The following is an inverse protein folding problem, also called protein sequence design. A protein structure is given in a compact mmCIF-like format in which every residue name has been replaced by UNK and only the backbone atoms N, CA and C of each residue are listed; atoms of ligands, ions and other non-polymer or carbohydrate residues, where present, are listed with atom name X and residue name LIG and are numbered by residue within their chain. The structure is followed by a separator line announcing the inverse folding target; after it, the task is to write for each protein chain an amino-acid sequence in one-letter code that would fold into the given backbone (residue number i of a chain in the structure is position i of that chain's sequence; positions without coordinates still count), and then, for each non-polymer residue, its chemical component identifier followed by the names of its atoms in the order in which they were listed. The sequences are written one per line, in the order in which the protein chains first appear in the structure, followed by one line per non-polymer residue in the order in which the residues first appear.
data_IF_387405624025
#
_entry.id   IF_387405624025
#
_cell.length_a   1.000
_cell.length_b   1.000
_cell.length_c   1.000
_cell.angle_alpha   90.00
_cell.angle_beta   90.00
_cell.angle_gamma   90.00
#
_symmetry.space_group_name_H-M   'P 1'
#
loop_
_entity.id
_entity.type
_entity.pdbx_description
1 polymer ?
#
# COMPACT_ATOMS: atom_id res chain seq x y z
N UNK A 1 -3.62 -8.75 26.57
CA UNK A 1 -2.93 -8.32 25.65
C UNK A 1 -3.55 -6.80 25.45
N UNK A 2 -2.12 -5.71 24.92
CA UNK A 2 -2.87 -4.66 24.68
C UNK A 2 -1.78 -4.60 23.42
N UNK A 3 -2.20 -3.67 22.41
CA UNK A 3 -1.28 -3.35 21.31
C UNK A 3 -1.25 -1.49 21.27
N UNK A 4 -0.21 -1.00 21.05
CA UNK A 4 0.28 0.26 21.44
C UNK A 4 0.88 0.20 19.73
N UNK A 5 0.36 1.53 18.90
CA UNK A 5 1.04 2.24 17.64
C UNK A 5 1.69 3.57 18.60
N UNK A 6 2.54 4.31 18.35
CA UNK A 6 3.19 4.93 18.27
C UNK A 6 2.68 5.86 19.73
N UNK A 7 2.94 4.35 20.70
CA UNK A 7 2.65 5.14 22.19
C UNK A 7 1.02 4.95 22.52
N UNK A 8 0.14 4.77 21.41
CA UNK A 8 -0.99 4.95 21.33
C UNK A 8 -1.60 3.84 21.50
N UNK A 9 -2.37 3.36 22.62
CA UNK A 9 -3.17 1.99 22.54
C UNK A 9 -4.44 1.96 21.59
N UNK A 10 -3.84 1.22 20.53
CA UNK A 10 -5.25 0.70 19.54
C UNK A 10 -6.12 -0.46 19.85
N UNK A 11 -5.51 -1.81 20.58
CA UNK A 11 -6.40 -2.87 20.70
C UNK A 11 -6.35 -3.25 21.89
N UNK A 12 -6.90 -3.86 22.46
CA UNK A 12 -7.05 -4.89 23.66
C UNK A 12 -7.67 -5.74 23.59
N UNK A 13 -7.22 -7.48 23.74
CA UNK A 13 -7.58 -8.45 23.44
C UNK A 13 -7.23 -9.19 24.59
N UNK A 14 -8.41 -10.21 25.19
CA UNK A 14 -8.33 -10.69 26.92
C UNK A 14 -8.60 -12.28 25.92
N UNK A 15 -7.43 -13.02 26.77
CA UNK A 15 -7.53 -14.43 26.60
C UNK A 15 -7.43 -15.56 27.58
N UNK A 16 -7.85 -16.93 27.85
CA UNK A 16 -7.77 -17.93 28.89
C UNK A 16 -6.96 -19.10 28.08
N UNK A 17 -5.53 -19.04 28.42
CA UNK A 17 -5.21 -20.27 28.09
C UNK A 17 -4.53 -21.21 29.12
N UNK A 18 -5.02 -22.56 29.08
CA UNK A 18 -4.96 -23.26 29.68
C UNK A 18 -3.52 -23.89 30.12
N UNK A 19 -3.35 -24.66 31.15
CA UNK A 19 -1.71 -24.97 31.59
C UNK A 19 -1.28 -25.77 30.36
N UNK A 20 -0.50 -25.66 29.53
CA UNK A 20 0.62 -26.61 28.56
C UNK A 20 -0.37 -25.90 27.51
N UNK A 21 -1.32 -24.96 27.18
CA UNK A 21 -1.92 -24.69 25.92
C UNK A 21 -1.11 -23.42 25.24
N UNK A 22 -1.83 -23.44 23.80
CA UNK A 22 -1.34 -22.61 22.94
C UNK A 22 -2.93 -22.09 22.24
N UNK A 23 -2.66 -20.81 22.28
CA UNK A 23 -3.91 -19.65 21.96
C UNK A 23 -3.11 -18.76 20.28
N UNK A 24 -4.00 -18.29 19.39
CA UNK A 24 -3.64 -17.56 18.42
C UNK A 24 -4.65 -16.70 18.11
N UNK A 25 -3.84 -15.25 18.24
CA UNK A 25 -4.85 -13.90 18.53
C UNK A 25 -4.29 -12.62 17.67
N UNK A 26 -5.60 -12.73 17.08
CA UNK A 26 -5.51 -11.47 15.98
C UNK A 26 -5.54 -10.21 16.11
N UNK A 27 -5.04 -9.47 16.31
CA UNK A 27 -4.82 -8.13 16.71
C UNK A 27 -5.14 -6.98 15.21
N UNK A 28 -6.27 -6.64 15.18
CA UNK A 28 -6.85 -5.86 14.19
C UNK A 28 -6.32 -4.43 14.70
N UNK A 29 -5.79 -3.26 13.51
CA UNK A 29 -5.69 -1.83 14.04
C UNK A 29 -5.81 -1.20 12.89
N UNK A 30 -6.26 0.32 12.40
CA UNK A 30 -6.06 1.14 11.18
C UNK A 30 -4.67 1.73 11.55
N UNK A 31 -4.17 1.80 10.19
CA UNK A 31 -3.17 2.93 9.90
C UNK A 31 -3.96 3.93 9.78
N UNK A 32 -3.34 5.43 10.47
CA UNK A 32 -3.56 6.26 10.29
C UNK A 32 -2.94 7.57 9.97
N UNK A 33 -1.48 7.63 9.97
CA UNK A 33 -0.13 8.39 9.82
C UNK A 33 0.55 7.60 8.89
N UNK A 34 1.42 7.98 7.97
CA UNK A 34 2.39 7.89 7.07
C UNK A 34 3.93 8.38 8.00
N UNK A 35 5.01 7.00 7.24
CA UNK A 35 6.22 7.20 7.98
C UNK A 35 6.48 5.81 8.42
N UNK A 36 7.52 6.46 9.39
CA UNK A 36 8.16 5.24 10.79
C UNK A 36 6.60 5.07 11.56
N UNK A 37 6.18 4.28 11.86
CA UNK A 37 5.43 3.62 12.92
C UNK A 37 5.90 2.75 13.74
N UNK A 38 6.06 3.48 15.22
CA UNK A 38 6.52 2.77 16.48
C UNK A 38 5.25 1.86 16.92
N UNK A 39 5.84 -0.13 17.01
CA UNK A 39 4.57 -0.48 17.62
C UNK A 39 5.14 -1.16 19.13
N UNK A 40 4.08 -1.65 19.69
CA UNK A 40 4.30 -2.29 21.05
C UNK A 40 3.33 -3.00 21.71
N UNK A 41 3.53 -4.66 21.46
CA UNK A 41 2.51 -5.49 21.96
C UNK A 41 3.06 -5.74 23.79
N UNK A 42 1.85 -5.35 24.40
CA UNK A 42 2.67 -5.74 26.03
C UNK A 42 1.18 -7.16 26.49
N UNK A 43 1.74 -7.74 26.76
CA UNK A 43 0.51 -9.17 27.40
C UNK A 43 0.83 -8.37 28.87
N UNK A 44 -0.46 -8.82 29.65
CA UNK A 44 -0.36 -8.42 31.18
C UNK A 44 -0.72 -9.86 31.60
N UNK A 45 -0.33 -10.01 32.31
CA UNK A 45 -0.31 -11.39 33.04
C UNK A 45 0.10 -10.75 34.51
N UNK A 46 -0.59 -11.93 35.59
CA UNK A 46 -0.40 -11.98 37.19
C UNK A 46 -0.21 -13.32 37.87
N UNK A 47 0.71 -13.12 38.56
CA UNK A 47 1.90 -13.07 39.22
C UNK A 47 3.19 -12.44 38.02
N UNK A 48 3.08 -13.41 37.30
CA UNK A 48 4.51 -13.35 36.17
C UNK A 48 4.37 -11.84 35.37
N UNK A 49 5.62 -10.85 35.99
CA UNK A 49 5.39 -9.78 34.93
C UNK A 49 6.99 -9.28 34.33
N UNK A 50 7.71 -10.30 33.57
CA UNK A 50 8.92 -10.64 32.52
C UNK A 50 8.61 -10.72 31.72
N UNK A 51 9.35 -10.34 30.67
CA UNK A 51 9.37 -10.35 28.74
C UNK A 51 7.98 -9.94 28.53
N UNK A 52 6.92 -9.30 29.35
CA UNK A 52 5.70 -9.18 28.34
C UNK A 52 5.94 -7.75 27.43
N UNK A 53 7.10 -7.56 26.98
CA UNK A 53 6.81 -6.43 26.17
C UNK A 53 7.58 -6.38 24.72
N UNK A 54 6.62 -6.64 23.66
CA UNK A 54 7.60 -6.74 22.33
C UNK A 54 7.17 -5.68 21.14
N UNK A 55 8.53 -4.78 20.86
CA UNK A 55 8.70 -3.81 20.41
C UNK A 55 8.90 -4.34 18.39
N UNK A 56 8.15 -3.60 17.96
CA UNK A 56 8.26 -3.43 16.34
C UNK A 56 8.43 -1.96 15.80
N UNK A 57 8.76 -1.87 14.32
CA UNK A 57 8.42 -1.04 13.91
C UNK A 57 8.27 -0.90 12.22
N UNK A 58 7.18 -0.57 11.66
CA UNK A 58 7.27 -0.63 10.04
C UNK A 58 6.65 0.81 9.49
N UNK A 59 7.45 0.92 7.87
CA UNK A 59 6.90 1.77 7.54
C UNK A 59 6.14 2.05 6.68
N UNK A 60 5.29 3.12 7.28
CA UNK A 60 3.99 3.20 6.03
C UNK A 60 4.02 4.61 5.14
N UNK A 61 3.99 3.81 3.94
CA UNK A 61 4.43 4.51 2.75
C UNK A 61 3.04 6.19 2.74
N UNK A 62 3.69 7.23 2.41
CA UNK A 62 3.47 8.54 2.43
C UNK A 62 1.97 8.31 1.47
N UNK A 63 1.61 7.67 0.50
CA UNK A 63 0.65 7.34 -0.79
C UNK A 63 1.00 7.09 -1.81
N UNK A 64 0.75 6.17 -2.96
CA UNK A 64 1.16 5.48 -4.37
C UNK A 64 0.60 6.63 -5.33
N UNK A 65 1.34 7.80 -5.98
CA UNK A 65 0.81 8.98 -6.43
C UNK A 65 0.35 8.29 -7.97
N UNK A 66 -0.48 8.14 -8.45
CA UNK A 66 -1.81 7.40 -9.45
C UNK A 66 -1.91 8.42 -10.34
N UNK A 67 -1.04 8.86 -11.79
CA UNK A 67 -1.23 9.52 -13.00
C UNK A 67 -2.46 9.04 -13.90
N UNK A 68 -3.70 9.39 -13.82
CA UNK A 68 -4.57 8.97 -15.23
C UNK A 68 -4.66 9.87 -16.14
N UNK A 69 -4.37 9.14 -17.43
CA UNK A 69 -4.20 10.12 -18.77
C UNK A 69 -5.83 9.64 -19.30
N UNK A 70 -6.43 10.38 -19.74
CA UNK A 70 -7.77 10.02 -19.95
C UNK A 70 -8.22 10.80 -21.34
N UNK A 71 -9.03 10.12 -21.92
CA UNK A 71 -9.70 10.73 -23.35
C UNK A 71 -11.21 11.82 -22.46
N UNK A 72 -11.00 12.90 -23.06
CA UNK A 72 -12.66 12.97 -22.59
C UNK A 72 -13.67 12.77 -22.11
N UNK A 73 -13.96 13.09 -20.81
CA UNK A 73 -15.05 12.03 -19.93
C UNK A 73 -14.86 10.64 -18.96
N UNK A 74 -13.78 10.09 -19.63
CA UNK A 74 -13.76 8.86 -19.02
C UNK A 74 -12.90 8.14 -17.70
N UNK A 75 -12.61 9.39 -17.20
CA UNK A 75 -11.90 9.58 -15.85
C UNK A 75 -13.01 9.13 -14.44
N UNK A 76 -14.34 9.27 -14.58
CA UNK A 76 -15.11 9.34 -13.30
C UNK A 76 -15.12 7.85 -12.68
N UNK A 77 -14.78 6.71 -13.35
CA UNK A 77 -14.06 5.03 -12.65
C UNK A 77 -12.81 5.39 -11.83
N UNK A 78 -11.89 5.44 -12.22
CA UNK A 78 -10.99 5.73 -11.65
C UNK A 78 -10.53 6.22 -10.51
N UNK A 79 -11.03 7.54 -10.87
CA UNK A 79 -11.76 8.41 -9.29
C UNK A 79 -12.24 8.22 -8.74
N UNK A 80 -12.74 7.34 -8.61
CA UNK A 80 -14.11 6.27 -7.57
C UNK A 80 -13.33 4.96 -6.88
N UNK A 81 -12.27 4.42 -7.85
CA UNK A 81 -11.53 3.49 -7.22
C UNK A 81 -10.38 3.57 -6.41
N UNK A 82 -9.52 4.82 -6.85
CA UNK A 82 -8.26 5.45 -6.22
C UNK A 82 -8.80 6.24 -4.87
N UNK A 83 -9.35 7.71 -5.42
CA UNK A 83 -9.81 8.38 -4.79
C UNK A 83 -10.98 7.89 -3.05
N UNK A 84 -11.43 6.43 -2.53
CA UNK A 84 -11.71 6.30 -1.85
C UNK A 84 -10.76 5.79 -0.59
N UNK A 85 -9.17 5.79 -1.23
CA UNK A 85 -8.40 5.13 -0.13
C UNK A 85 -7.32 6.47 0.01
N UNK A 86 -7.12 6.83 1.21
CA UNK A 86 -6.19 7.77 1.28
C UNK A 86 -5.03 7.09 1.07
N UNK A 87 -4.87 5.99 0.98
CA UNK A 87 -3.13 5.72 0.16
C UNK A 87 -3.02 5.76 -1.29
N UNK A 88 -3.80 6.01 -2.06
CA UNK A 88 -3.58 6.95 -3.31
C UNK A 88 -3.69 8.15 -3.62
N UNK A 89 -2.65 8.61 -4.03
CA UNK A 89 -3.03 10.11 -4.52
C UNK A 89 -3.30 10.45 -6.30
N UNK A 90 -4.64 10.06 -6.60
CA UNK A 90 -5.07 9.93 -7.58
C UNK A 90 -4.96 11.40 -8.74
N UNK A 91 -4.08 11.56 -9.56
CA UNK A 91 -4.39 12.53 -10.43
C UNK A 91 -4.71 12.73 -12.05
N UNK A 92 -5.48 13.08 -12.43
CA UNK A 92 -6.17 12.97 -13.93
C UNK A 92 -6.03 14.03 -14.92
N UNK A 93 -5.38 13.52 -15.97
CA UNK A 93 -4.96 14.92 -16.51
C UNK A 93 -5.04 14.27 -18.25
N UNK A 94 -5.91 15.68 -19.02
CA UNK A 94 -6.20 14.92 -20.13
C UNK A 94 -5.44 14.40 -21.34
N UNK A 95 -5.41 13.34 -22.27
CA UNK A 95 -4.51 13.70 -23.23
C UNK A 95 -3.42 14.34 -24.05
N UNK A 96 -4.30 15.40 -24.08
CA UNK A 96 -3.68 16.84 -24.93
C UNK A 96 -3.19 17.58 -24.29
N UNK A 97 -3.45 17.74 -22.69
CA UNK A 97 -2.41 18.21 -21.68
C UNK A 97 -1.41 17.37 -20.98
N UNK A 98 -0.94 16.49 -21.53
CA UNK A 98 0.27 15.45 -20.81
C UNK A 98 1.47 16.32 -20.48
N UNK A 99 1.36 16.80 -19.15
CA UNK A 99 3.34 16.72 -18.40
C UNK A 99 3.88 15.62 -18.47
N UNK A 100 4.98 15.18 -19.82
CA UNK A 100 5.52 14.78 -19.44
C UNK A 100 6.38 14.71 -18.26
N UNK A 101 7.41 15.73 -18.20
CA UNK A 101 8.29 16.01 -16.95
C UNK A 101 7.43 15.11 -15.74
N UNK A 102 6.52 15.40 -15.59
CA UNK A 102 6.15 14.87 -14.04
C UNK A 102 6.05 13.07 -13.91
N UNK A 103 6.20 12.63 -14.99
CA UNK A 103 5.82 11.19 -15.33
C UNK A 103 7.09 10.57 -13.83
N UNK A 104 8.24 10.91 -13.40
CA UNK A 104 8.63 10.35 -13.01
C UNK A 104 8.28 10.25 -11.19
N UNK A 105 7.40 11.47 -10.82
CA UNK A 105 7.24 11.74 -9.46
C UNK A 105 6.00 10.39 -9.21
N UNK A 106 4.94 9.52 -10.21
CA UNK A 106 4.16 8.95 -10.11
C UNK A 106 4.56 7.68 -10.06
N UNK A 107 4.15 7.02 -9.32
CA UNK A 107 4.55 4.71 -9.06
C UNK A 107 3.41 4.59 -10.53
N UNK A 108 2.60 4.83 -10.77
CA UNK A 108 1.41 4.14 -11.69
C UNK A 108 0.98 5.45 -12.47
N UNK A 109 1.48 4.74 -14.13
CA UNK A 109 0.31 5.74 -15.26
C UNK A 109 -0.31 4.55 -15.59
N UNK A 110 -1.49 5.37 -15.59
CA UNK A 110 -2.44 4.75 -16.56
C UNK A 110 -2.88 5.17 -17.70
N UNK A 111 -3.13 4.64 -18.67
CA UNK A 111 -3.54 4.85 -19.90
C UNK A 111 -5.34 4.73 -20.13
N UNK A 112 -5.69 5.41 -20.37
CA UNK A 112 -7.71 5.06 -19.98
C UNK A 112 -8.45 5.59 -20.96
N UNK A 113 -8.91 4.42 -21.82
CA UNK A 113 -9.65 4.90 -23.42
C UNK A 113 -9.19 5.69 -24.34
N UNK A 114 -7.69 5.98 -24.30
CA UNK A 114 -7.41 6.49 -25.67
C UNK A 114 -7.49 5.99 -27.05
N UNK A 115 -8.41 6.84 -27.68
CA UNK A 115 -8.96 7.20 -28.69
C UNK A 115 -7.16 6.72 -29.74
N UNK A 116 -6.05 7.97 -29.98
CA UNK A 116 -4.72 8.16 -30.01
C UNK A 116 -3.93 8.09 -29.30
N UNK A 117 -2.72 7.42 -29.31
CA UNK A 117 -1.49 8.03 -28.75
C UNK A 117 -0.39 8.76 -29.58
N UNK A 118 -0.67 9.73 -29.01
CA UNK A 118 0.74 10.46 -29.57
C UNK A 118 2.21 9.65 -29.77
N UNK A 119 2.96 10.01 -30.33
CA UNK A 119 4.34 9.58 -30.67
C UNK A 119 5.08 10.16 -29.28
N UNK A 120 4.69 10.98 -29.04
CA UNK A 120 5.16 11.74 -27.63
C UNK A 120 5.33 11.09 -26.58
N UNK A 121 4.04 10.63 -26.12
CA UNK A 121 3.31 9.97 -25.33
C UNK A 121 3.71 8.45 -25.16
N UNK A 122 3.51 7.68 -26.55
CA UNK A 122 4.92 6.78 -26.42
C UNK A 122 6.01 6.41 -26.13
N UNK A 123 7.03 7.35 -26.81
CA UNK A 123 8.19 7.54 -26.50
C UNK A 123 8.27 7.38 -24.94
N UNK A 124 7.93 8.54 -24.33
CA UNK A 124 7.86 8.83 -22.94
C UNK A 124 7.50 7.60 -21.96
N UNK A 125 6.22 7.18 -22.19
CA UNK A 125 5.52 5.87 -21.01
C UNK A 125 6.97 4.55 -21.77
N UNK A 126 7.55 4.25 -22.70
CA UNK A 126 8.53 3.50 -23.03
C UNK A 126 9.87 4.00 -22.02
N UNK A 127 10.36 5.62 -22.01
CA UNK A 127 11.15 5.44 -20.78
C UNK A 127 11.13 5.85 -19.65
N UNK A 128 9.66 5.80 -19.42
CA UNK A 128 9.04 5.44 -18.24
C UNK A 128 9.22 4.04 -17.68
N UNK A 129 8.85 3.23 -18.30
CA UNK A 129 9.08 1.15 -17.90
C UNK A 129 10.09 1.34 -17.84
N UNK A 130 11.54 1.79 -19.12
CA UNK A 130 12.60 1.45 -18.73
C UNK A 130 13.11 1.60 -17.46
N UNK A 131 12.76 3.05 -16.97
CA UNK A 131 13.10 3.15 -15.62
C UNK A 131 12.42 3.02 -14.58
N UNK A 132 12.11 1.85 -14.46
CA UNK A 132 11.49 1.18 -13.38
C UNK A 132 9.76 1.24 -12.87
N UNK A 133 9.27 2.42 -13.83
CA UNK A 133 8.06 2.66 -13.43
C UNK A 133 7.03 1.79 -14.30
N UNK A 134 5.52 1.96 -13.45
CA UNK A 134 4.65 0.85 -13.82
C UNK A 134 3.38 1.30 -14.47
N UNK A 135 3.18 0.76 -15.74
CA UNK A 135 2.70 0.82 -16.68
C UNK A 135 1.43 0.24 -16.44
N UNK A 136 -0.14 0.83 -16.52
CA UNK A 136 -1.19 -0.12 -16.60
C UNK A 136 -1.71 0.79 -17.76
N UNK A 137 -1.99 -0.03 -19.40
CA UNK A 137 -3.15 0.27 -20.43
C UNK A 137 -4.52 -0.44 -20.16
N UNK A 138 -5.27 0.69 -19.89
CA UNK A 138 -6.85 0.07 -19.80
C UNK A 138 -7.67 0.34 -21.50
N UNK A 139 -7.32 -0.51 -22.29
CA UNK A 139 -8.57 -0.51 -23.49
C UNK A 139 -10.08 -0.52 -23.11
N UNK A 140 -10.92 0.55 -23.24
CA UNK A 140 -12.29 0.32 -22.90
C UNK A 140 -13.18 0.06 -24.09
N UNK A 141 -13.76 -1.87 -23.36
CA UNK A 141 -14.50 -2.46 -24.59
C UNK A 141 -15.21 -3.07 -23.53
N UNK A 142 -16.71 -2.96 -22.49
CA UNK A 142 -17.10 -3.41 -22.02
C UNK A 142 -16.18 -4.30 -20.47
N UNK A 143 -16.18 -3.45 -19.64
CA UNK A 143 -16.00 -4.18 -17.98
C UNK A 143 -16.96 -3.93 -17.17
N UNK A 144 -18.26 -5.20 -17.07
CA UNK A 144 -18.70 -5.39 -15.95
C UNK A 144 -17.76 -6.72 -15.23
N UNK A 145 -17.25 -6.15 -14.37
CA UNK A 145 -16.61 -6.96 -13.29
C UNK A 145 -15.35 -7.49 -14.02
N UNK A 146 -14.51 -7.26 -13.72
CA UNK A 146 -13.12 -8.01 -13.09
C UNK A 146 -11.82 -6.92 -12.78
N UNK A 147 -11.68 -5.88 -12.14
CA UNK A 147 -10.77 -5.67 -11.45
C UNK A 147 -10.34 -5.91 -9.79
N UNK A 148 -10.25 -7.60 -9.15
CA UNK A 148 -9.32 -7.53 -8.09
C UNK A 148 -7.95 -7.76 -8.83
N UNK A 149 -7.58 -6.30 -9.17
CA UNK A 149 -5.90 -6.40 -9.20
C UNK A 149 -5.41 -6.30 -8.08
N UNK A 150 -4.64 -8.29 -7.50
CA UNK A 150 -3.95 -7.67 -6.53
C UNK A 150 -2.64 -6.45 -6.06
N UNK A 151 -3.01 -5.31 -6.60
CA UNK A 151 -1.67 -4.57 -5.48
C UNK A 151 -1.21 -5.26 -4.78
N UNK A 152 -1.51 -5.56 -3.78
CA UNK A 152 -0.68 -6.34 -2.41
C UNK A 152 0.74 -7.00 -2.84
N UNK A 153 0.75 -7.26 -4.15
CA UNK A 153 2.00 -8.20 -4.48
C UNK A 153 2.97 -7.63 -4.68
N UNK A 154 2.93 -6.83 -4.90
CA UNK A 154 4.27 -5.48 -5.33
C UNK A 154 4.55 -4.83 -4.34
N UNK A 155 4.18 -4.24 -3.20
CA UNK A 155 4.18 -3.82 -2.34
C UNK A 155 5.70 -4.97 -1.19
N UNK A 156 4.86 -6.25 -1.37
CA UNK A 156 5.78 -7.55 -0.61
C UNK A 156 7.02 -7.40 -1.14
N UNK A 157 7.78 -7.12 -2.34
CA UNK A 157 9.11 -7.55 -2.74
C UNK A 157 10.15 -7.05 -2.42
N UNK A 158 9.90 -5.65 -1.04
CA UNK A 158 11.06 -4.76 -0.27
C UNK A 158 11.55 -5.50 0.68
N UNK A 159 11.34 -6.35 1.04
CA UNK A 159 11.57 -6.89 2.41
C UNK A 159 12.90 -7.92 2.63
N UNK A 160 13.92 -7.36 2.07
CA UNK A 160 15.28 -7.76 2.68
C UNK A 160 15.37 -8.12 3.88
N UNK A 161 15.15 -9.67 4.30
CA UNK A 161 15.81 -10.54 5.22
C UNK A 161 16.63 -9.86 5.93
N UNK A 162 16.52 -9.47 7.08
CA UNK A 162 17.54 -9.24 8.15
C UNK A 162 17.54 -9.69 9.54
N UNK A 163 17.60 -11.14 9.56
CA UNK A 163 17.33 -11.75 10.74
C UNK A 163 18.72 -12.82 11.04
N UNK A 164 19.44 -11.81 12.20
CA UNK A 164 20.75 -12.71 12.39
C UNK A 164 20.02 -13.86 13.40
N UNK A 165 20.01 -14.75 12.36
CA UNK A 165 20.20 -15.90 13.22
C UNK A 165 21.40 -15.97 15.00
N UNK A 166 20.76 -15.61 15.94
CA UNK A 166 21.75 -15.84 17.48
C UNK A 166 21.11 -16.92 18.00
N UNK A 167 22.20 -17.77 17.66
CA UNK A 167 22.24 -19.25 18.72
C UNK A 167 21.56 -18.60 20.18
N UNK A 168 21.00 -19.40 20.73
CA UNK A 168 20.48 -20.39 21.91
C UNK A 168 21.64 -20.77 22.24
N UNK A 169 21.82 -20.22 23.53
CA UNK A 169 22.28 -21.11 24.73
C UNK A 169 21.19 -21.59 25.90
#
# INVERSE_FOLDING_TARGET
MRLFINEVQRTVASFSIPAFGQTEESLTWTIQNEGIQQGRIEIVDYPVIFDDQLFFSYEVASGIPVLSIDEQGQGNFLRALFGRDTTFFYNSMPAFAVDFSAFPRYNLVVLNGLNAISPGLAMEAQRYVEQGGHRLAHRCLHLRAALRLRISACLALGHRKLFPAHRAI
#
